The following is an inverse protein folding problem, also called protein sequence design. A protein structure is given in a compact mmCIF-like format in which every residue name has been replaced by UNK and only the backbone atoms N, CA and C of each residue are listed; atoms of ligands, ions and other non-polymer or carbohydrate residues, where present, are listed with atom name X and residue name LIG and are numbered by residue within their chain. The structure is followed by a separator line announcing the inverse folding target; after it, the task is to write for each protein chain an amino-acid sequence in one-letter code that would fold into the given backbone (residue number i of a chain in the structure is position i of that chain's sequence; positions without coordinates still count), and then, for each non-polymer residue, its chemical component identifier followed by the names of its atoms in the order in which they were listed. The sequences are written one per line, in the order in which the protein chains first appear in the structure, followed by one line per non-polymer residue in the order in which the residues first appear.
data_IF_696754952950
#
_entry.id   IF_696754952950
#
_cell.length_a   1.000
_cell.length_b   1.000
_cell.length_c   1.000
_cell.angle_alpha   90.00
_cell.angle_beta   90.00
_cell.angle_gamma   90.00
#
_symmetry.space_group_name_H-M   'P 1'
#
loop_
_entity.id
_entity.type
_entity.pdbx_description
1 polymer ?
#
# COMPACT_ATOMS: atom_id res chain seq x y z
N UNK A 1 -2.98 -14.32 9.12
CA UNK A 1 -3.27 -12.51 8.69
C UNK A 1 -2.40 -11.70 9.93
N UNK A 2 -2.12 -10.70 9.44
CA UNK A 2 -1.94 -9.65 10.00
C UNK A 2 -2.61 -8.58 10.46
N UNK A 3 -3.01 -8.14 12.10
CA UNK A 3 -4.07 -7.42 12.40
C UNK A 3 -3.66 -5.82 11.95
N UNK A 4 -5.05 -5.15 11.63
CA UNK A 4 -4.65 -4.00 11.02
C UNK A 4 -3.72 -2.92 12.04
N UNK A 5 -3.55 -3.04 13.50
CA UNK A 5 -2.88 -2.32 13.96
C UNK A 5 -1.00 -2.56 13.66
N UNK A 6 -0.77 -4.21 12.98
CA UNK A 6 0.34 -4.65 12.77
C UNK A 6 0.57 -3.91 11.28
N UNK A 7 -0.34 -3.83 10.53
CA UNK A 7 -0.22 -3.19 9.27
C UNK A 7 -0.16 -1.81 9.10
N UNK A 8 -0.68 -1.03 10.01
CA UNK A 8 -0.59 0.40 10.32
C UNK A 8 0.66 0.63 10.54
N UNK A 9 1.48 -0.12 11.75
CA UNK A 9 2.42 -0.31 12.38
C UNK A 9 3.54 0.18 11.05
N UNK A 10 3.61 -1.05 10.66
CA UNK A 10 4.34 -1.15 9.34
C UNK A 10 4.71 0.19 8.39
N UNK A 11 3.42 0.09 8.13
CA UNK A 11 3.02 1.49 7.32
C UNK A 11 3.79 3.19 8.01
N UNK A 12 3.65 2.88 9.22
CA UNK A 12 4.09 4.30 9.73
C UNK A 12 5.55 3.93 10.66
N UNK A 13 6.51 2.53 10.26
CA UNK A 13 7.77 2.56 10.44
C UNK A 13 8.81 2.75 8.73
N UNK A 14 7.94 2.44 7.57
CA UNK A 14 7.96 2.81 6.29
C UNK A 14 8.07 3.99 5.89
N UNK A 15 6.99 4.46 6.51
CA UNK A 15 6.63 6.61 6.67
C UNK A 15 8.10 7.10 6.87
N UNK A 16 8.52 6.75 7.92
CA UNK A 16 9.44 7.08 8.81
C UNK A 16 10.93 6.86 8.28
N UNK A 17 11.18 5.92 7.58
CA UNK A 17 12.41 5.49 6.70
C UNK A 17 12.87 6.34 6.11
N UNK A 18 14.21 6.95 6.33
CA UNK A 18 15.05 7.47 6.01
C UNK A 18 15.58 7.22 4.42
N UNK A 19 15.59 5.96 4.13
CA UNK A 19 16.29 5.27 3.23
C UNK A 19 15.32 5.17 2.35
N UNK A 20 13.90 5.25 2.26
CA UNK A 20 12.95 4.83 1.08
C UNK A 20 11.92 5.75 1.59
N UNK A 21 11.28 6.96 1.08
CA UNK A 21 10.04 8.06 1.26
C UNK A 21 8.70 6.89 0.64
N UNK A 22 7.87 6.35 1.85
CA UNK A 22 6.67 5.83 0.97
C UNK A 22 5.81 7.21 0.39
N UNK A 23 5.25 7.09 -0.87
CA UNK A 23 4.08 7.92 -1.11
C UNK A 23 2.83 7.75 -1.35
N UNK A 24 2.42 6.40 -1.06
CA UNK A 24 1.23 6.20 -1.08
C UNK A 24 1.01 4.56 -0.78
N UNK A 25 -0.02 3.85 -0.30
CA UNK A 25 -0.45 2.50 -0.50
C UNK A 25 -1.47 2.29 -1.54
N UNK A 26 -1.35 1.60 -2.07
CA UNK A 26 -2.34 0.93 -3.08
C UNK A 26 -3.23 -0.53 -2.65
N UNK A 27 -4.43 -0.50 -2.80
CA UNK A 27 -4.91 -1.55 -2.59
C UNK A 27 -5.80 -2.04 -3.75
N UNK A 28 -5.32 -3.36 -4.25
CA UNK A 28 -5.76 -3.94 -5.15
C UNK A 28 -7.31 -5.01 -4.98
N UNK A 29 -8.40 -4.63 -4.83
CA UNK A 29 -9.56 -5.59 -4.33
C UNK A 29 -10.31 -6.47 -5.33
N UNK A 30 -10.16 -7.38 -5.47
CA UNK A 30 -10.23 -8.80 -6.16
C UNK A 30 -11.23 -10.03 -5.58
N UNK A 31 -12.47 -9.80 -5.86
CA UNK A 31 -13.50 -10.54 -5.56
C UNK A 31 -13.83 -9.85 -4.07
N UNK A 32 -13.73 -11.16 -3.24
CA UNK A 32 -13.28 -10.30 -1.76
C UNK A 32 -11.92 -10.78 -1.03
N UNK A 33 -11.30 -10.91 -1.87
CA UNK A 33 -9.75 -10.28 -1.49
C UNK A 33 -9.03 -9.29 -1.44
N UNK A 34 -8.33 -8.66 -0.82
CA UNK A 34 -7.49 -7.16 -0.69
C UNK A 34 -5.97 -7.74 -1.00
N UNK A 35 -5.44 -7.15 -1.89
CA UNK A 35 -3.78 -6.92 -2.01
C UNK A 35 -3.48 -5.48 -1.92
N UNK A 36 -2.89 -5.58 -0.45
CA UNK A 36 -2.01 -3.93 -0.21
C UNK A 36 -0.88 -3.79 -1.01
N UNK A 37 -0.04 -2.83 -1.71
CA UNK A 37 1.20 -2.46 -1.92
C UNK A 37 1.39 -1.41 -1.30
N UNK A 38 2.88 -1.26 -1.25
CA UNK A 38 3.85 -0.10 -0.53
C UNK A 38 4.33 0.75 -1.99
N UNK A 39 3.83 1.68 -2.42
CA UNK A 39 4.55 2.69 -3.39
C UNK A 39 5.39 3.69 -2.49
N UNK A 40 6.63 3.56 -3.08
CA UNK A 40 7.84 4.30 -2.91
C UNK A 40 8.02 5.21 -4.01
N UNK A 41 8.80 6.43 -3.73
CA UNK A 41 9.45 7.66 -4.01
C UNK A 41 10.51 6.95 -4.78
N UNK A 42 10.90 6.64 -6.00
CA UNK A 42 11.86 6.37 -6.92
C UNK A 42 12.82 7.67 -7.22
N UNK A 43 13.82 7.82 -6.20
CA UNK A 43 14.77 8.77 -6.89
C UNK A 43 15.07 8.32 -8.18
N UNK A 44 14.71 9.05 -8.80
CA UNK A 44 14.96 9.70 -10.59
C UNK A 44 16.13 8.37 -11.07
N UNK A 45 16.16 7.09 -11.25
CA UNK A 45 16.91 6.68 -11.87
C UNK A 45 16.25 7.06 -13.65
N UNK A 46 17.00 7.88 -14.21
CA UNK A 46 17.32 7.93 -15.85
C UNK A 46 16.05 7.49 -16.45
N UNK A 47 15.06 7.81 -16.82
CA UNK A 47 14.17 7.55 -17.89
C UNK A 47 13.98 6.79 -19.31
N UNK A 48 14.11 5.33 -19.16
CA UNK A 48 14.46 4.12 -19.58
C UNK A 48 13.34 2.72 -19.31
N UNK A 49 12.89 3.04 -18.00
CA UNK A 49 11.56 2.15 -17.46
C UNK A 49 10.34 2.29 -16.70
N UNK A 50 9.68 3.17 -17.04
CA UNK A 50 8.62 3.47 -16.63
C UNK A 50 7.31 2.65 -16.04
N UNK A 51 8.06 1.09 -16.30
CA UNK A 51 7.30 -0.08 -16.20
C UNK A 51 7.75 -1.35 -15.25
N UNK A 52 8.58 -0.91 -14.47
CA UNK A 52 9.02 -1.74 -12.92
C UNK A 52 8.93 -0.35 -11.76
N UNK A 53 7.95 -0.20 -11.22
CA UNK A 53 7.49 -0.10 -9.72
C UNK A 53 8.11 -1.23 -8.91
N UNK A 54 9.03 -1.04 -8.71
CA UNK A 54 9.90 -1.91 -7.66
C UNK A 54 9.34 -2.12 -6.72
N UNK A 55 7.99 -2.96 -6.38
CA UNK A 55 7.69 -3.46 -5.59
C UNK A 55 8.84 -4.46 -4.32
N UNK A 56 9.28 -3.16 -3.76
CA UNK A 56 10.59 -3.34 -2.65
C UNK A 56 9.57 -4.44 -1.34
N UNK A 57 8.69 -4.75 -1.38
CA UNK A 57 7.69 -4.60 0.10
C UNK A 57 7.10 -6.40 -1.04
N UNK A 58 7.16 -6.93 -0.03
CA UNK A 58 6.08 -8.20 -0.49
C UNK A 58 4.46 -7.57 -0.32
N UNK A 59 3.55 -8.17 -1.12
CA UNK A 59 2.44 -7.63 -1.14
C UNK A 59 1.75 -8.54 0.39
N UNK A 60 0.88 -7.84 1.16
CA UNK A 60 0.07 -8.38 2.37
C UNK A 60 -1.83 -8.35 1.72
N UNK A 61 -1.91 -9.51 1.87
CA UNK A 61 -2.84 -9.94 1.39
C UNK A 61 -4.28 -10.02 2.98
N UNK A 62 -5.50 -9.21 2.35
CA UNK A 62 -5.63 -8.72 3.41
C UNK A 62 -7.77 -9.52 2.94
N UNK A 63 -8.32 -9.52 4.37
CA UNK A 63 -9.94 -9.51 4.40
C UNK A 63 -10.57 -8.27 3.74
N UNK A 64 -11.84 -8.15 3.58
CA UNK A 64 -12.32 -6.99 3.30
C UNK A 64 -12.61 -6.19 4.30
N UNK A 65 -12.93 -6.66 5.96
CA UNK A 65 -13.43 -6.19 7.17
C UNK A 65 -11.86 -5.08 7.30
N UNK A 66 -10.78 -6.04 7.39
CA UNK A 66 -9.82 -6.00 7.48
C UNK A 66 -8.84 -4.25 6.75
N UNK A 67 -9.71 -4.68 5.45
CA UNK A 67 -8.86 -3.82 4.50
C UNK A 67 -9.66 -2.06 4.96
N UNK A 68 -10.85 -2.41 5.38
CA UNK A 68 -11.96 -1.35 6.08
C UNK A 68 -12.00 -0.47 7.01
N UNK A 69 -11.19 -1.45 7.79
CA UNK A 69 -10.56 -0.75 8.98
C UNK A 69 -9.31 0.00 8.94
N UNK A 70 -7.90 -1.09 8.20
CA UNK A 70 -6.98 -0.27 7.77
C UNK A 70 -7.42 1.28 7.30
N UNK A 71 -8.33 1.22 5.90
CA UNK A 71 -8.19 2.35 5.38
C UNK A 71 -8.81 3.63 6.13
N UNK A 72 -9.89 3.19 7.46
CA UNK A 72 -10.15 4.29 7.89
C UNK A 72 -9.23 5.20 8.92
N UNK A 73 -8.27 3.93 9.66
CA UNK A 73 -7.39 4.26 10.13
C UNK A 73 -6.00 4.89 9.05
N UNK A 74 -5.52 5.02 8.48
CA UNK A 74 -4.52 5.62 7.29
C UNK A 74 -5.06 6.72 6.59
N UNK A 75 -6.57 7.42 6.71
CA UNK A 75 -7.69 8.58 6.68
C UNK A 75 -7.05 9.51 7.67
N UNK A 76 -7.12 8.75 9.00
CA UNK A 76 -7.03 9.19 10.26
C UNK A 76 -5.68 10.00 10.36
N UNK A 77 -4.80 8.97 9.82
CA UNK A 77 -3.18 9.42 10.04
C UNK A 77 -3.10 10.19 8.96
N UNK A 78 -3.68 10.72 7.96
CA UNK A 78 -3.53 11.73 6.85
C UNK A 78 -2.41 10.38 5.88
N UNK A 79 -2.66 9.23 5.62
CA UNK A 79 -1.79 8.66 4.61
C UNK A 79 -2.45 8.47 3.62
N UNK A 80 -1.46 9.09 2.14
CA UNK A 80 -2.11 8.80 1.22
C UNK A 80 -2.41 7.19 0.97
N UNK A 81 -3.77 6.82 0.26
CA UNK A 81 -4.08 5.45 -0.81
C UNK A 81 -4.73 5.77 -1.52
N UNK A 82 -4.88 4.66 -2.65
CA UNK A 82 -5.24 4.53 -3.38
C UNK A 82 -5.92 2.94 -3.55
N UNK A 83 -7.36 2.48 -4.13
CA UNK A 83 -7.92 1.79 -4.04
C UNK A 83 -8.23 1.18 -5.54
N UNK A 84 -7.99 0.37 -5.75
CA UNK A 84 -8.28 -0.25 -7.62
C UNK A 84 -8.53 -1.11 -7.40
N UNK A 85 -10.26 -1.26 -7.75
CA UNK A 85 -11.10 -2.30 -8.13
C UNK A 85 -11.39 -3.03 -9.35
N UNK A 86 -10.87 -4.29 -9.63
CA UNK A 86 -11.18 -4.50 -10.91
C UNK A 86 -12.61 -4.74 -11.17
N UNK A 87 -13.26 -4.37 -11.71
CA UNK A 87 -14.57 -4.52 -11.66
C UNK A 87 -14.67 -5.51 -13.02
N UNK A 88 -14.83 -6.41 -13.17
CA UNK A 88 -15.17 -7.18 -14.42
C UNK A 88 -16.69 -6.72 -14.80
N UNK A 89 -16.38 -6.03 -16.31
CA UNK A 89 -17.76 -5.54 -16.97
C UNK A 89 -17.93 -7.08 -17.64
#
# INVERSE_FOLDING_TARGET
MKSVAQLLTEVKEERNREDKKLIEIQFEVRNEQVTMFFEYEEEQATQDNHYFIRHHHDPEFLDMETFELLKEALDDEGIRHKQRRDVFL
#
